data_IF_530045420214
#
_entry.id   IF_530045420214
#
_cell.length_a   1.000
_cell.length_b   1.000
_cell.length_c   1.000
_cell.angle_alpha   90.00
_cell.angle_beta   90.00
_cell.angle_gamma   90.00
#
_symmetry.space_group_name_H-M   'P 1'
#
loop_
_entity.id
_entity.type
_entity.pdbx_description
1 polymer ?
#
# COMPACT_ATOMS: atom_id res chain seq x y z
N UNK A 1 31.88 -41.43 17.55
CA UNK A 1 33.55 -40.78 17.94
C UNK A 1 33.41 -39.73 18.88
N UNK A 2 33.49 -38.45 18.39
CA UNK A 2 33.66 -37.54 18.80
C UNK A 2 32.35 -36.82 19.80
N UNK A 3 31.08 -37.10 19.49
CA UNK A 3 29.65 -37.04 19.88
C UNK A 3 29.38 -37.87 20.94
N UNK A 4 30.37 -39.60 20.78
CA UNK A 4 29.80 -40.20 21.91
C UNK A 4 31.19 -40.00 23.17
N UNK A 5 31.87 -39.23 22.75
CA UNK A 5 32.82 -38.74 23.92
C UNK A 5 32.02 -37.74 24.64
N UNK A 6 31.88 -36.66 23.97
CA UNK A 6 30.65 -35.60 24.88
C UNK A 6 29.99 -35.81 25.57
N UNK A 7 28.96 -36.99 25.31
CA UNK A 7 27.63 -37.42 25.67
C UNK A 7 28.34 -38.22 27.17
N UNK A 8 29.40 -38.93 27.21
CA UNK A 8 29.93 -39.50 28.44
C UNK A 8 30.54 -37.95 29.27
N UNK A 9 31.35 -37.01 28.76
CA UNK A 9 32.19 -36.10 29.05
C UNK A 9 30.45 -35.16 30.37
N UNK A 10 29.39 -35.04 29.54
CA UNK A 10 28.24 -34.30 30.11
C UNK A 10 28.17 -34.58 31.36
N UNK A 11 27.69 -35.52 31.68
CA UNK A 11 27.38 -36.25 32.91
C UNK A 11 28.47 -36.42 34.23
N UNK A 12 29.44 -36.23 33.75
CA UNK A 12 30.37 -35.88 34.68
C UNK A 12 30.53 -35.08 34.87
N UNK A 13 30.45 -33.93 34.73
CA UNK A 13 30.43 -32.26 34.55
C UNK A 13 29.81 -31.45 35.47
N UNK A 14 30.00 -31.42 36.92
CA UNK A 14 29.74 -30.96 37.73
C UNK A 14 29.13 -28.93 37.40
N UNK A 15 30.34 -28.13 36.87
CA UNK A 15 30.39 -27.59 36.43
C UNK A 15 29.45 -26.78 35.19
N UNK A 16 28.73 -25.89 35.55
CA UNK A 16 27.26 -25.02 35.06
C UNK A 16 27.90 -24.60 33.47
N UNK A 17 29.09 -23.73 33.81
CA UNK A 17 29.77 -23.60 32.48
C UNK A 17 30.58 -24.16 31.53
N UNK A 18 31.16 -25.08 31.78
CA UNK A 18 31.40 -26.10 31.12
C UNK A 18 30.54 -26.92 30.55
N UNK A 19 29.59 -27.25 31.31
CA UNK A 19 28.15 -28.36 30.57
C UNK A 19 27.68 -27.54 29.52
N UNK A 20 27.11 -26.13 29.91
CA UNK A 20 26.72 -25.17 28.55
C UNK A 20 27.67 -25.29 27.61
N UNK A 21 28.90 -25.36 27.91
CA UNK A 21 30.02 -25.60 26.24
C UNK A 21 29.40 -26.29 25.51
N UNK A 22 29.67 -27.83 26.61
CA UNK A 22 29.74 -29.02 26.19
C UNK A 22 28.32 -29.87 25.42
N UNK A 23 27.27 -29.12 25.89
CA UNK A 23 26.12 -29.17 25.29
C UNK A 23 26.02 -28.58 24.06
N UNK A 24 26.37 -26.93 23.95
CA UNK A 24 26.70 -26.45 22.81
C UNK A 24 27.31 -27.14 21.04
N UNK A 25 28.74 -27.24 21.93
CA UNK A 25 29.37 -28.40 21.01
C UNK A 25 28.80 -29.38 20.31
N UNK A 26 28.02 -30.30 21.39
CA UNK A 26 27.38 -31.43 20.98
C UNK A 26 26.31 -30.82 19.95
N UNK A 27 25.41 -30.31 20.62
CA UNK A 27 24.31 -30.10 19.55
C UNK A 27 24.65 -29.44 17.99
N UNK A 28 25.98 -29.27 18.11
CA UNK A 28 26.77 -29.04 16.64
C UNK A 28 27.01 -29.69 15.95
N UNK A 29 27.77 -30.57 16.54
CA UNK A 29 28.22 -31.96 16.04
C UNK A 29 27.02 -33.08 15.79
N UNK A 30 25.97 -33.35 16.37
CA UNK A 30 24.88 -33.83 15.56
C UNK A 30 24.05 -33.23 14.85
N UNK A 31 24.20 -31.79 14.26
CA UNK A 31 23.47 -31.40 13.58
C UNK A 31 24.50 -31.13 12.35
N UNK A 32 25.52 -31.74 12.52
CA UNK A 32 26.71 -32.21 11.20
C UNK A 32 26.43 -33.23 11.28
N UNK A 33 26.60 -34.40 11.80
CA UNK A 33 26.08 -35.56 11.33
C UNK A 33 24.92 -35.84 10.99
N UNK A 34 23.44 -36.05 11.34
CA UNK A 34 22.17 -35.34 10.39
C UNK A 34 22.38 -34.89 9.16
N UNK A 35 22.95 -33.72 9.34
CA UNK A 35 22.81 -33.07 7.49
C UNK A 35 23.86 -33.52 7.04
N UNK A 36 24.37 -34.74 7.20
CA UNK A 36 25.82 -35.20 6.09
C UNK A 36 26.69 -34.21 5.57
N UNK A 37 26.54 -33.19 5.97
CA UNK A 37 27.53 -32.02 6.03
C UNK A 37 29.28 -32.42 6.40
N UNK A 38 30.37 -31.92 5.74
CA UNK A 38 31.55 -32.65 5.92
C UNK A 38 32.14 -31.24 6.63
N UNK A 39 33.04 -30.83 7.57
CA UNK A 39 33.36 -29.34 8.00
C UNK A 39 34.41 -29.31 7.58
N UNK A 40 34.98 -30.09 6.87
CA UNK A 40 35.99 -29.43 5.77
C UNK A 40 35.53 -28.27 4.41
N UNK A 41 34.30 -28.53 4.24
CA UNK A 41 33.76 -27.90 3.57
C UNK A 41 33.64 -26.10 4.08
N UNK A 42 33.94 -25.52 5.20
CA UNK A 42 33.81 -24.05 5.95
C UNK A 42 35.11 -23.43 5.27
N UNK A 43 36.16 -24.36 4.50
CA UNK A 43 37.26 -24.11 4.29
C UNK A 43 36.93 -24.00 2.63
N UNK A 44 37.05 -23.00 1.76
CA UNK A 44 36.67 -22.95 0.36
C UNK A 44 38.05 -23.27 -0.95
N UNK A 45 38.10 -24.30 -1.07
CA UNK A 45 38.80 -24.84 -2.11
C UNK A 45 39.15 -23.99 -3.91
N UNK A 46 37.31 -24.30 -4.22
CA UNK A 46 36.69 -23.02 -5.14
C UNK A 46 35.30 -22.36 -4.88
N UNK A 47 35.81 -21.23 -5.51
CA UNK A 47 35.00 -19.97 -5.26
C UNK A 47 34.23 -19.98 -6.05
N UNK A 48 33.07 -19.42 -6.29
CA UNK A 48 31.94 -19.92 -7.61
C UNK A 48 31.90 -18.22 -8.09
N UNK A 49 31.76 -17.98 -9.28
CA UNK A 49 31.52 -16.88 -9.62
C UNK A 49 30.39 -16.64 -9.99
N UNK A 50 29.13 -15.24 -9.70
CA UNK A 50 28.14 -14.61 -10.53
C UNK A 50 28.15 -14.67 -11.68
N UNK A 51 26.97 -14.88 -12.25
CA UNK A 51 26.86 -15.05 -13.80
C UNK A 51 27.00 -13.17 -14.05
N UNK A 52 27.20 -12.75 -15.03
CA UNK A 52 27.78 -11.64 -15.81
C UNK A 52 26.88 -10.77 -15.63
N UNK A 53 25.34 -11.15 -16.20
CA UNK A 53 23.81 -10.40 -16.27
C UNK A 53 23.51 -9.75 -14.80
N UNK A 54 24.18 -10.47 -13.65
CA UNK A 54 23.74 -10.07 -12.16
C UNK A 54 24.97 -9.24 -11.65
N UNK A 55 26.22 -8.99 -12.82
CA UNK A 55 26.85 -7.99 -12.40
C UNK A 55 27.34 -6.95 -13.54
N UNK A 56 26.29 -6.04 -14.04
CA UNK A 56 26.69 -5.66 -15.70
C UNK A 56 27.58 -4.68 -15.78
N UNK A 57 28.41 -4.64 -17.23
CA UNK A 57 29.32 -3.46 -17.47
C UNK A 57 28.02 -2.67 -18.45
N UNK A 58 27.61 -1.81 -17.93
CA UNK A 58 26.69 -1.04 -19.16
C UNK A 58 27.58 0.24 -19.56
N UNK A 59 27.67 0.63 -20.53
CA UNK A 59 28.43 1.61 -21.55
C UNK A 59 27.15 2.92 -21.42
N UNK A 60 27.89 3.78 -21.37
CA UNK A 60 27.23 5.10 -21.08
C UNK A 60 27.27 5.88 -21.80
N UNK A 61 26.79 7.11 -22.12
CA UNK A 61 26.60 8.30 -23.15
C UNK A 61 28.21 8.43 -22.85
N UNK A 62 28.88 9.27 -23.99
CA UNK A 62 30.29 9.59 -23.50
C UNK A 62 31.15 8.10 -23.82
N UNK A 63 31.28 7.42 -23.98
CA UNK A 63 32.22 6.26 -23.99
C UNK A 63 32.44 5.70 -22.55
N UNK A 64 32.00 5.99 -21.89
CA UNK A 64 31.79 5.75 -19.93
C UNK A 64 31.86 4.40 -19.65
N UNK A 65 32.04 3.67 -18.93
CA UNK A 65 31.09 2.31 -18.46
C UNK A 65 30.79 2.55 -16.76
N UNK A 66 29.38 1.98 -16.56
CA UNK A 66 29.19 1.74 -15.50
C UNK A 66 29.48 0.48 -14.76
N UNK A 67 30.37 -0.14 -13.88
CA UNK A 67 30.82 -1.18 -13.59
C UNK A 67 29.67 -1.63 -12.05
N UNK A 68 29.52 -3.12 -11.85
CA UNK A 68 29.18 -3.49 -10.37
C UNK A 68 30.34 -3.04 -9.70
N UNK A 69 30.45 -3.19 -8.27
CA UNK A 69 31.07 -3.22 -7.34
C UNK A 69 31.83 -4.53 -7.31
N UNK A 70 31.12 -5.82 -7.58
CA UNK A 70 31.39 -6.94 -7.67
C UNK A 70 32.38 -7.22 -8.64
N UNK A 71 32.65 -6.49 -9.40
CA UNK A 71 33.35 -6.64 -10.46
C UNK A 71 34.91 -6.52 -10.21
N UNK A 72 35.10 -5.23 -9.39
CA UNK A 72 36.37 -5.44 -8.77
C UNK A 72 37.06 -6.26 -7.86
N UNK A 73 36.19 -6.46 -6.68
CA UNK A 73 36.01 -7.35 -5.98
C UNK A 73 36.74 -8.86 -5.99
N UNK A 74 35.99 -9.00 -7.32
CA UNK A 74 36.53 -10.44 -8.25
C UNK A 74 37.74 -10.41 -9.03
N UNK A 75 37.84 -9.25 -9.76
CA UNK A 75 39.03 -8.60 -10.47
C UNK A 75 40.40 -8.81 -9.49
N UNK A 76 40.11 -8.42 -7.89
CA UNK A 76 41.25 -8.77 -7.10
C UNK A 76 41.64 -10.03 -6.68
N UNK A 77 40.46 -10.46 -6.32
CA UNK A 77 40.47 -12.20 -5.93
C UNK A 77 41.63 -13.14 -7.50
N UNK A 78 40.94 -12.53 -8.67
CA UNK A 78 41.33 -13.22 -9.78
C UNK A 78 43.08 -13.22 -9.84
N UNK A 79 43.42 -11.57 -9.56
CA UNK A 79 44.65 -11.27 -9.91
C UNK A 79 45.48 -11.66 -9.01
N UNK A 80 45.14 -11.42 -7.31
CA UNK A 80 45.86 -12.24 -6.10
C UNK A 80 45.77 -13.75 -6.63
N UNK A 81 45.06 -14.15 -6.89
CA UNK A 81 45.71 -15.96 -7.36
C UNK A 81 46.35 -16.38 -7.82
N UNK A 82 46.09 -15.82 -9.40
CA UNK A 82 47.16 -15.66 -10.36
C UNK A 82 48.53 -15.26 -9.87
N UNK A 83 48.89 -13.75 -8.92
CA UNK A 83 50.08 -13.91 -8.72
C UNK A 83 50.77 -15.48 -7.68
N UNK A 84 49.94 -15.84 -6.78
CA UNK A 84 50.38 -17.03 -5.71
C UNK A 84 50.69 -17.99 -6.84
N UNK A 85 49.73 -18.42 -7.48
CA UNK A 85 50.45 -19.35 -8.33
C UNK A 85 51.56 -19.23 -9.22
N UNK A 86 51.84 -18.10 -9.76
CA UNK A 86 53.08 -17.81 -10.23
C UNK A 86 54.20 -17.61 -9.54
N UNK A 87 54.04 -17.21 -8.37
CA UNK A 87 55.08 -17.51 -7.14
C UNK A 87 55.42 -18.68 -6.53
N UNK A 88 54.48 -19.62 -6.86
CA UNK A 88 54.83 -21.31 -6.19
C UNK A 88 55.57 -21.48 -7.28
N UNK A 89 54.99 -21.61 -8.53
CA UNK A 89 55.83 -22.13 -9.90
C UNK A 89 57.21 -21.46 -9.99
N UNK A 90 57.67 -20.59 -9.52
CA UNK A 90 59.05 -19.87 -9.48
C UNK A 90 59.88 -19.93 -8.19
N UNK A 91 59.23 -20.90 -7.15
CA UNK A 91 59.94 -21.51 -5.78
C UNK A 91 60.00 -20.27 -5.24
N UNK A 92 59.34 -19.16 -5.08
CA UNK A 92 59.53 -17.73 -4.18
C UNK A 92 59.74 -18.08 -2.80
N UNK A 93 60.84 -17.24 -1.90
CA UNK A 93 60.83 -17.68 -0.56
C UNK A 93 59.52 -17.24 -0.07
N UNK A 94 59.20 -18.77 1.37
CA UNK A 94 58.07 -18.58 1.93
C UNK A 94 57.51 -17.40 2.74
N UNK A 95 58.44 -15.99 2.71
CA UNK A 95 58.09 -15.07 3.26
C UNK A 95 57.02 -14.40 2.67
N UNK A 96 57.51 -14.30 0.91
CA UNK A 96 56.93 -13.39 -0.10
C UNK A 96 55.32 -14.78 -0.40
N UNK A 97 55.35 -16.02 -0.15
CA UNK A 97 54.29 -16.68 -0.46
C UNK A 97 53.50 -16.71 0.94
N UNK A 98 53.73 -16.59 2.12
CA UNK A 98 52.65 -16.34 2.78
C UNK A 98 51.90 -14.91 2.90
N UNK A 99 52.74 -13.81 2.42
CA UNK A 99 52.04 -12.72 2.35
C UNK A 99 51.05 -12.68 1.47
N UNK A 100 51.69 -13.52 0.00
CA UNK A 100 50.26 -13.45 -0.88
C UNK A 100 49.58 -14.16 -0.71
N UNK A 101 49.10 -15.54 0.79
CA UNK A 101 48.21 -16.45 1.15
C UNK A 101 47.42 -15.53 1.80
N UNK A 102 48.11 -14.65 2.98
CA UNK A 102 47.11 -13.10 2.86
C UNK A 102 46.63 -12.89 2.29
N UNK A 103 47.10 -11.89 1.38
CA UNK A 103 46.39 -10.96 0.61
C UNK A 103 45.35 -12.06 -0.06
N UNK A 104 45.44 -13.19 -1.08
CA UNK A 104 44.17 -13.41 -1.00
C UNK A 104 42.84 -13.56 -0.10
N UNK A 105 43.21 -14.42 0.83
CA UNK A 105 42.35 -14.42 1.88
C UNK A 105 41.71 -12.96 2.29
N UNK A 106 42.13 -11.59 2.60
CA UNK A 106 41.61 -10.54 2.71
C UNK A 106 40.74 -10.29 1.33
N UNK A 107 41.25 -10.52 -0.18
CA UNK A 107 40.56 -10.45 -1.23
C UNK A 107 39.08 -10.60 -1.10
N UNK A 108 39.12 -12.49 -0.44
CA UNK A 108 38.21 -13.23 -0.50
C UNK A 108 37.41 -13.13 0.50
N UNK A 109 37.65 -12.28 1.83
CA UNK A 109 36.91 -12.26 2.74
C UNK A 109 36.24 -10.97 2.38
N UNK A 110 37.03 -9.95 1.66
CA UNK A 110 36.54 -8.73 0.97
C UNK A 110 34.80 -8.64 -0.18
N UNK A 111 34.68 -10.19 -1.24
CA UNK A 111 34.40 -10.30 -1.64
C UNK A 111 32.74 -10.68 -0.96
N UNK A 112 33.36 -11.65 0.08
CA UNK A 112 31.90 -12.53 0.28
C UNK A 112 30.99 -11.36 1.59
N UNK A 113 31.78 -10.55 2.76
CA UNK A 113 31.37 -9.46 3.71
C UNK A 113 32.80 -8.47 3.43
N UNK A 114 32.49 -7.59 3.21
CA UNK A 114 33.56 -6.40 3.11
C UNK A 114 33.15 -5.75 4.32
N UNK A 115 34.63 -5.75 5.06
CA UNK A 115 34.43 -4.69 6.60
C UNK A 115 34.26 -5.75 7.75
N UNK A 116 34.12 -7.19 7.65
CA UNK A 116 33.97 -8.01 9.06
C UNK A 116 35.04 -8.36 9.41
N UNK A 117 36.34 -8.09 8.97
CA UNK A 117 37.75 -8.31 9.64
C UNK A 117 38.57 -7.30 9.56
N UNK A 118 38.26 -5.96 8.77
CA UNK A 118 39.33 -4.96 8.91
C UNK A 118 38.56 -3.90 8.28
N UNK A 119 39.22 -2.74 7.90
CA UNK A 119 39.21 -1.69 6.81
C UNK A 119 38.36 -2.20 5.88
N UNK A 120 37.33 -1.41 5.20
CA UNK A 120 36.73 -2.24 4.57
C UNK A 120 37.41 -1.36 2.70
N UNK A 121 37.83 -2.17 1.98
CA UNK A 121 38.04 -1.93 0.49
C UNK A 121 37.31 -0.59 0.20
N UNK A 122 37.87 0.24 -0.24
CA UNK A 122 37.46 1.60 -1.06
C UNK A 122 37.75 1.03 -2.31
N UNK A 123 36.67 1.85 -3.18
CA UNK A 123 36.91 2.19 -4.64
C UNK A 123 37.27 3.56 -4.99
N UNK A 124 37.66 3.76 -5.96
CA UNK A 124 37.89 5.10 -6.60
C UNK A 124 37.28 6.69 -5.83
N UNK A 125 36.22 6.31 -5.67
CA UNK A 125 35.13 7.32 -5.22
C UNK A 125 35.51 7.73 -3.55
N UNK A 126 36.64 6.69 -3.16
CA UNK A 126 36.61 6.34 -1.91
C UNK A 126 35.57 5.76 -0.85
N UNK A 127 34.36 5.85 -1.54
CA UNK A 127 33.42 4.83 -0.96
C UNK A 127 33.51 3.19 -1.09
N UNK A 128 33.16 2.42 0.31
CA UNK A 128 33.29 0.95 0.59
C UNK A 128 32.64 0.44 -0.63
N UNK A 129 33.31 -0.28 -1.04
CA UNK A 129 32.82 -1.33 -2.09
C UNK A 129 31.92 -2.46 -1.76
N UNK A 130 30.60 -2.70 -2.18
CA UNK A 130 29.37 -3.49 -1.80
C UNK A 130 29.84 -4.31 -1.96
N UNK A 131 29.97 -5.72 -0.61
CA UNK A 131 30.11 -7.01 -1.06
C UNK A 131 28.76 -7.85 -1.51
N UNK A 132 28.98 -9.38 -2.16
CA UNK A 132 27.78 -9.78 -1.59
C UNK A 132 27.11 -9.96 -0.75
N UNK A 133 27.52 -10.40 0.63
CA UNK A 133 26.80 -10.19 1.62
C UNK A 133 25.89 -8.90 1.84
N UNK A 134 26.19 -7.36 1.52
CA UNK A 134 25.98 -6.07 1.46
C UNK A 134 24.58 -6.47 0.46
N UNK A 135 24.64 -7.11 -0.39
CA UNK A 135 23.46 -6.96 -1.54
C UNK A 135 22.42 -7.84 -1.28
N UNK A 136 22.44 -8.50 -0.48
CA UNK A 136 21.40 -9.37 0.38
C UNK A 136 20.85 -8.73 1.25
N UNK A 137 21.65 -8.14 2.84
CA UNK A 137 21.45 -7.75 3.75
C UNK A 137 20.90 -6.05 3.88
N UNK A 138 20.12 -5.44 5.16
CA UNK A 138 20.02 -4.22 5.14
C UNK A 138 18.51 -3.72 4.32
N UNK A 139 18.59 -2.12 4.67
CA UNK A 139 17.56 -1.32 3.93
C UNK A 139 17.08 -1.41 2.37
N UNK A 140 18.64 -1.37 1.63
CA UNK A 140 18.64 -0.81 0.17
C UNK A 140 19.00 -2.84 -0.19
N UNK A 141 19.23 -4.07 0.77
CA UNK A 141 19.28 -4.74 0.12
C UNK A 141 17.95 -5.48 -0.76
N UNK A 142 18.21 -6.71 -1.53
CA UNK A 142 17.37 -7.59 -1.71
C UNK A 142 16.30 -8.20 -1.57
N UNK A 143 16.22 -8.43 -0.01
CA UNK A 143 15.08 -8.86 0.84
C UNK A 143 13.92 -7.56 0.84
N UNK A 144 14.65 -6.83 1.58
CA UNK A 144 13.63 -5.47 1.96
C UNK A 144 13.27 -4.56 0.69
N UNK A 145 14.22 -4.67 -0.17
CA UNK A 145 13.88 -3.34 -1.61
C UNK A 145 13.29 -4.17 -2.54
N UNK A 146 13.46 -5.26 -3.05
CA UNK A 146 13.28 -6.11 -4.07
C UNK A 146 12.01 -7.29 -4.07
N UNK A 147 12.05 -7.66 -2.97
CA UNK A 147 11.63 -9.22 -2.72
C UNK A 147 10.12 -8.30 -1.90
N UNK A 148 10.12 -7.55 -1.04
CA UNK A 148 8.49 -6.85 -0.50
C UNK A 148 8.62 -5.64 -1.50
N UNK A 149 9.55 -4.67 -1.70
CA UNK A 149 9.32 -3.80 -2.43
C UNK A 149 8.92 -3.74 -4.09
N UNK A 150 8.33 -3.57 -4.61
CA UNK A 150 8.35 -3.88 -6.08
C UNK A 150 7.63 -3.05 -6.85
N UNK A 151 8.29 -2.29 -7.96
CA UNK A 151 7.54 -1.64 -8.69
C UNK A 151 6.73 -2.26 -10.14
N UNK A 152 5.23 -1.69 -9.66
CA UNK A 152 4.11 -2.42 -10.18
C UNK A 152 4.00 -1.75 -11.90
N UNK A 153 3.96 -2.52 -12.81
CA UNK A 153 2.57 -1.51 -13.68
C UNK A 153 1.35 -1.32 -13.82
N UNK A 154 0.50 -0.67 -14.15
CA UNK A 154 -0.98 -0.45 -14.00
C UNK A 154 -0.93 0.13 -13.02
N UNK A 155 -0.89 1.14 -12.70
CA UNK A 155 -0.32 1.60 -11.86
C UNK A 155 -0.23 3.70 -12.46
N UNK A 156 -0.71 4.48 -11.06
CA UNK A 156 -0.65 5.65 -11.57
C UNK A 156 -0.37 6.58 -10.17
N UNK A 157 0.03 7.87 -9.95
CA UNK A 157 -0.07 8.75 -9.25
C UNK A 157 -0.94 10.38 -9.50
N UNK A 158 -1.45 10.56 -8.51
CA UNK A 158 -1.73 11.95 -9.16
C UNK A 158 -2.22 12.91 -7.71
N UNK A 159 -2.41 14.03 -7.63
CA UNK A 159 -3.28 15.15 -6.37
C UNK A 159 -4.43 14.77 -6.46
N UNK A 160 -4.79 14.54 -5.35
CA UNK A 160 -6.16 14.60 -5.28
C UNK A 160 -7.05 15.90 -4.93
N UNK A 161 -8.11 15.86 -5.19
CA UNK A 161 -9.10 16.81 -5.02
C UNK A 161 -10.39 16.44 -4.75
N UNK A 162 -11.24 17.38 -3.69
CA UNK A 162 -12.84 16.80 -3.36
C UNK A 162 -13.35 16.77 -4.48
N UNK A 163 -14.39 15.51 -4.28
CA UNK A 163 -15.42 15.00 -5.23
C UNK A 163 -16.67 15.14 -4.12
N UNK A 164 -17.49 16.20 -3.66
CA UNK A 164 -18.58 16.31 -2.89
C UNK A 164 -19.84 15.61 -3.45
N UNK A 165 -19.86 15.77 -4.53
CA UNK A 165 -21.15 14.86 -5.36
C UNK A 165 -20.97 13.42 -5.89
N UNK A 166 -19.79 12.98 -5.40
CA UNK A 166 -19.51 11.61 -5.42
C UNK A 166 -20.10 10.46 -4.43
N UNK A 167 -20.58 9.75 -5.08
CA UNK A 167 -21.06 8.54 -3.91
C UNK A 167 -19.88 7.96 -2.90
N UNK A 168 -20.23 7.32 -1.94
CA UNK A 168 -19.16 6.75 -0.95
C UNK A 168 -18.25 5.66 -1.74
N UNK A 169 -19.00 4.84 -2.73
CA UNK A 169 -18.08 3.54 -3.60
C UNK A 169 -17.20 4.26 -4.84
N UNK A 170 -17.75 5.34 -4.83
CA UNK A 170 -17.13 6.25 -6.29
C UNK A 170 -15.84 6.83 -6.16
N UNK A 171 -14.79 6.96 -7.30
CA UNK A 171 -14.12 7.90 -7.11
C UNK A 171 -13.85 8.74 -8.32
N UNK A 172 -13.79 9.84 -8.49
CA UNK A 172 -13.07 10.46 -10.08
C UNK A 172 -11.47 10.24 -10.57
N UNK A 173 -11.68 9.50 -11.70
CA UNK A 173 -10.50 9.27 -11.91
C UNK A 173 -10.03 10.21 -13.69
N UNK A 174 -8.95 10.73 -13.65
CA UNK A 174 -8.95 11.78 -15.14
C UNK A 174 -9.09 10.83 -16.40
N UNK A 175 -9.77 11.02 -16.97
CA UNK A 175 -9.92 10.01 -18.48
C UNK A 175 -8.02 10.11 -19.39
N UNK A 176 -7.01 10.89 -18.85
CA UNK A 176 -6.02 10.58 -18.92
C UNK A 176 -5.15 9.35 -18.58
N UNK A 177 -5.59 9.45 -17.37
CA UNK A 177 -4.67 8.61 -16.70
C UNK A 177 -5.47 7.19 -16.99
N UNK A 178 -6.88 6.80 -16.83
CA UNK A 178 -7.94 6.11 -16.82
C UNK A 178 -7.32 5.46 -18.65
N UNK A 179 -7.22 6.14 -19.83
CA UNK A 179 -6.93 5.33 -20.89
C UNK A 179 -5.34 5.07 -20.83
N UNK A 180 -4.20 5.53 -20.03
CA UNK A 180 -3.11 4.85 -20.27
C UNK A 180 -3.02 3.37 -19.14
N UNK A 181 -3.96 3.36 -18.08
CA UNK A 181 -4.24 2.12 -16.86
C UNK A 181 -4.93 1.54 -17.78
N UNK A 182 -5.90 1.66 -18.45
CA UNK A 182 -6.66 0.50 -19.36
C UNK A 182 -6.33 0.42 -20.96
N UNK A 183 -5.26 0.77 -21.16
CA UNK A 183 -4.89 0.55 -22.38
C UNK A 183 -5.20 -0.62 -23.34
N UNK A 184 -4.65 -1.85 -22.53
CA UNK A 184 -4.86 -2.76 -23.32
C UNK A 184 -6.69 -3.84 -23.08
N UNK A 185 -7.56 -3.26 -22.29
CA UNK A 185 -8.63 -3.27 -22.31
C UNK A 185 -9.22 -2.64 -23.43
N UNK A 186 -8.55 -1.40 -23.59
CA UNK A 186 -9.34 -0.97 -25.13
C UNK A 186 -8.98 -1.58 -26.07
N UNK A 187 -7.95 -2.05 -26.56
CA UNK A 187 -7.02 -2.16 -27.62
C UNK A 187 -8.14 -3.65 -28.31
N UNK A 188 -8.04 -5.15 -26.64
CA UNK A 188 -8.99 -5.92 -26.92
C UNK A 188 -10.30 -5.56 -27.42
N UNK A 189 -11.15 -4.72 -26.83
CA UNK A 189 -12.27 -4.15 -27.14
C UNK A 189 -12.18 -3.54 -28.45
N UNK A 190 -11.80 -2.81 -28.93
CA UNK A 190 -11.39 -2.15 -30.25
C UNK A 190 -11.50 -3.27 -31.01
N UNK A 191 -10.77 -4.22 -31.18
CA UNK A 191 -10.55 -5.72 -32.06
C UNK A 191 -11.96 -6.10 -32.24
N UNK A 192 -12.50 -6.49 -30.93
CA UNK A 192 -13.64 -7.28 -30.98
C UNK A 192 -14.76 -6.65 -31.38
N UNK A 193 -15.18 -5.04 -31.46
CA UNK A 193 -16.11 -4.52 -32.32
C UNK A 193 -15.77 -4.52 -33.69
N UNK A 194 -14.04 -4.84 -34.23
CA UNK A 194 -13.83 -4.49 -35.57
C UNK A 194 -13.62 -3.48 -36.25
N UNK A 195 -13.63 -2.20 -35.12
CA UNK A 195 -13.04 -1.17 -35.35
C UNK A 195 -11.49 -0.86 -35.49
N UNK A 196 -10.68 -1.88 -35.30
CA UNK A 196 -9.42 -2.31 -35.51
C UNK A 196 -8.97 -3.81 -35.79
N UNK A 197 -8.53 -3.85 -36.92
CA UNK A 197 -7.86 -5.15 -37.65
C UNK A 197 -6.95 -5.41 -36.82
N UNK A 198 -6.16 -4.70 -36.15
CA UNK A 198 -4.88 -5.26 -35.76
C UNK A 198 -4.25 -4.13 -34.43
N UNK A 199 -3.79 -4.83 -33.54
CA UNK A 199 -3.02 -4.11 -32.56
C UNK A 199 -2.50 -2.77 -32.74
N UNK A 200 -1.50 -2.86 -33.72
CA UNK A 200 -1.24 -1.59 -34.39
C UNK A 200 -1.92 -0.76 -35.01
N UNK A 201 -3.00 -0.80 -35.69
CA UNK A 201 -4.22 0.36 -35.68
C UNK A 201 -4.80 0.45 -34.55
N UNK A 202 -5.35 -0.26 -33.76
CA UNK A 202 -5.92 -0.36 -32.31
C UNK A 202 -4.94 1.02 -31.13
N UNK A 203 -3.67 0.82 -31.42
CA UNK A 203 -2.73 1.62 -30.95
C UNK A 203 -2.94 2.81 -31.15
N UNK A 204 -2.74 3.09 -33.04
CA UNK A 204 -2.61 4.59 -33.39
C UNK A 204 -4.01 5.44 -33.33
N UNK A 205 -5.17 4.26 -32.95
CA UNK A 205 -6.52 4.88 -32.67
C UNK A 205 -6.27 5.34 -31.61
N UNK A 206 -6.03 4.69 -30.90
CA UNK A 206 -6.11 5.14 -29.51
C UNK A 206 -4.80 6.64 -29.26
N UNK A 207 -4.17 6.54 -29.39
CA UNK A 207 -2.98 7.65 -29.88
C UNK A 207 -3.73 8.94 -30.76
N UNK A 208 -4.58 9.02 -31.25
CA UNK A 208 -5.47 9.68 -31.61
C UNK A 208 -6.70 10.48 -30.59
N UNK A 209 -6.82 9.84 -29.66
CA UNK A 209 -8.19 10.00 -28.92
C UNK A 209 -9.39 10.02 -29.10
N UNK A 210 -9.52 9.74 -30.40
CA UNK A 210 -11.65 9.54 -31.37
C UNK A 210 -12.16 9.85 -29.45
N UNK A 211 -13.17 10.19 -30.31
CA UNK A 211 -15.25 9.99 -29.74
C UNK A 211 -15.14 8.17 -29.46
N UNK A 212 -14.70 7.22 -30.30
CA UNK A 212 -15.10 5.86 -29.94
C UNK A 212 -14.22 5.57 -28.87
N UNK A 213 -13.14 5.56 -29.14
CA UNK A 213 -12.28 5.28 -27.60
C UNK A 213 -12.98 5.83 -26.48
N UNK A 214 -13.33 6.95 -26.33
CA UNK A 214 -13.60 7.43 -25.06
C UNK A 214 -15.23 6.46 -24.66
N UNK A 215 -15.83 5.97 -25.67
CA UNK A 215 -17.21 5.40 -25.41
C UNK A 215 -16.66 4.13 -24.93
N UNK A 216 -15.64 3.64 -25.67
CA UNK A 216 -15.64 2.22 -25.49
C UNK A 216 -14.28 2.13 -23.73
N UNK A 217 -13.69 3.07 -23.74
CA UNK A 217 -13.37 3.21 -22.25
C UNK A 217 -14.40 3.56 -21.07
N UNK A 218 -15.81 4.18 -21.50
CA UNK A 218 -16.37 3.59 -19.90
C UNK A 218 -17.03 2.45 -19.85
N UNK A 219 -17.41 1.91 -21.10
CA UNK A 219 -18.04 0.72 -20.90
C UNK A 219 -16.76 0.13 -20.66
N UNK A 220 -15.63 -0.43 -20.29
CA UNK A 220 -14.50 -1.00 -19.82
C UNK A 220 -14.09 -0.45 -18.47
N UNK A 221 -14.45 0.92 -18.13
CA UNK A 221 -14.47 0.79 -16.70
C UNK A 221 -15.49 0.78 -16.11
N UNK A 222 -16.74 0.37 -16.60
CA UNK A 222 -17.86 -0.22 -15.53
C UNK A 222 -17.52 -1.18 -14.76
N UNK A 223 -17.98 -1.41 -13.81
CA UNK A 223 -17.77 -2.17 -12.71
C UNK A 223 -16.03 -2.86 -12.88
N UNK A 224 -15.10 -1.86 -13.16
CA UNK A 224 -13.82 -2.59 -12.43
C UNK A 224 -13.33 -1.69 -12.09
N UNK A 225 -13.36 -2.19 -10.41
CA UNK A 225 -12.98 -1.41 -9.99
C UNK A 225 -11.67 -1.31 -9.45
N UNK A 226 -11.13 0.17 -8.71
CA UNK A 226 -9.56 0.28 -8.63
C UNK A 226 -9.02 1.01 -7.39
N UNK A 227 -7.88 0.53 -7.08
CA UNK A 227 -7.28 0.62 -5.52
C UNK A 227 -7.05 1.57 -5.12
N UNK A 228 -7.10 2.70 -4.74
CA UNK A 228 -6.40 3.91 -4.32
C UNK A 228 -5.53 3.61 -2.93
N UNK A 229 -4.54 4.20 -3.09
CA UNK A 229 -3.15 4.27 -1.43
C UNK A 229 -2.55 5.07 -1.51
N UNK A 230 -2.73 5.61 0.16
CA UNK A 230 -2.09 7.27 0.06
C UNK A 230 -1.11 6.48 1.08
N UNK A 231 0.49 6.96 0.74
CA UNK A 231 1.38 7.12 1.94
C UNK A 231 1.78 8.26 2.28
N UNK A 232 2.24 7.68 3.73
CA UNK A 232 2.43 6.30 3.85
C UNK A 232 1.15 5.68 4.62
N UNK A 233 0.99 4.18 4.36
CA UNK A 233 -0.13 3.30 4.66
C UNK A 233 0.06 2.60 6.29
N UNK A 234 -0.81 3.24 6.82
CA UNK A 234 -0.54 2.98 8.42
C UNK A 234 -1.19 1.64 8.79
N UNK A 235 -2.50 1.37 8.02
CA UNK A 235 -3.40 0.46 8.35
C UNK A 235 -3.70 0.24 7.58
N UNK A 236 -4.64 -1.03 7.35
CA UNK A 236 -5.78 -1.76 6.61
C UNK A 236 -6.03 -0.72 5.25
N UNK A 237 -7.06 0.47 6.07
CA UNK A 237 -8.12 1.26 5.11
C UNK A 237 -7.06 2.26 4.66
N UNK A 238 -5.67 2.26 5.11
CA UNK A 238 -5.11 3.17 3.72
C UNK A 238 -4.79 2.85 2.56
N UNK A 239 -5.57 1.51 2.30
CA UNK A 239 -5.89 1.01 0.82
C UNK A 239 -7.19 0.80 0.70
N UNK A 240 -8.56 1.20 0.19
CA UNK A 240 -9.51 0.54 -0.65
C UNK A 240 -9.94 0.96 -1.97
N UNK A 241 -10.45 0.33 -2.30
CA UNK A 241 -11.46 0.05 -3.50
C UNK A 241 -12.43 1.15 -3.82
N UNK A 242 -12.43 1.44 -4.90
CA UNK A 242 -13.50 2.45 -5.11
C UNK A 242 -14.09 1.84 -6.97
N UNK A 243 -15.09 2.64 -7.28
CA UNK A 243 -15.46 2.44 -9.02
C UNK A 243 -15.08 3.57 -9.51
N UNK A 244 -14.45 3.86 -10.26
CA UNK A 244 -13.79 4.68 -11.07
C UNK A 244 -14.85 5.58 -12.24
N UNK A 245 -15.43 6.73 -11.91
CA UNK A 245 -15.85 7.87 -12.79
C UNK A 245 -14.91 8.43 -13.46
N UNK A 246 -15.21 8.72 -14.82
CA UNK A 246 -14.57 9.51 -15.51
C UNK A 246 -14.53 10.99 -15.47
N UNK A 247 -13.82 11.33 -14.93
CA UNK A 247 -13.78 13.01 -15.09
C UNK A 247 -12.45 13.90 -15.58
N UNK A 248 -13.32 15.29 -16.05
CA UNK A 248 -12.25 16.04 -16.83
C UNK A 248 -11.08 16.37 -15.83
N UNK A 249 -9.77 17.16 -16.61
CA UNK A 249 -8.78 17.41 -15.55
C UNK A 249 -7.63 16.08 -15.41
N UNK A 250 -6.82 16.86 -14.44
CA UNK A 250 -5.63 15.75 -13.99
C UNK A 250 -5.96 15.30 -12.61
N UNK A 251 -6.60 15.52 -11.67
CA UNK A 251 -6.56 15.44 -10.12
C UNK A 251 -7.81 14.69 -10.09
N UNK A 252 -7.50 13.10 -9.41
CA UNK A 252 -8.20 12.20 -8.86
C UNK A 252 -9.34 13.08 -7.90
N UNK A 253 -10.61 12.79 -8.10
CA UNK A 253 -11.54 13.29 -6.93
C UNK A 253 -11.75 12.28 -5.87
N UNK A 254 -11.77 12.42 -4.72
CA UNK A 254 -12.51 12.09 -3.39
C UNK A 254 -13.60 12.07 -3.00
N UNK A 255 -13.69 10.95 -2.64
CA UNK A 255 -15.12 11.28 -1.74
C UNK A 255 -14.57 12.30 -0.27
N UNK A 256 -15.38 13.25 0.36
CA UNK A 256 -14.99 13.74 1.93
C UNK A 256 -14.88 12.82 3.21
N UNK A 257 -15.74 11.72 3.11
CA UNK A 257 -15.72 10.71 4.32
C UNK A 257 -14.65 9.82 4.24
N UNK A 258 -13.99 9.64 3.38
CA UNK A 258 -12.83 8.89 3.26
C UNK A 258 -11.68 9.25 3.72
N UNK A 259 -11.59 10.50 3.85
CA UNK A 259 -10.51 11.01 4.01
C UNK A 259 -9.95 11.16 5.18
N UNK A 260 -10.49 10.43 6.16
CA UNK A 260 -10.66 10.09 7.66
C UNK A 260 -9.44 9.10 8.17
N UNK A 261 -10.29 8.04 6.69
CA UNK A 261 -9.38 6.75 6.98
C UNK A 261 -8.21 6.73 6.05
N UNK A 262 -8.30 7.69 4.92
CA UNK A 262 -6.69 7.53 4.19
C UNK A 262 -5.61 8.54 5.35
N UNK A 263 -5.98 9.32 6.33
CA UNK A 263 -5.86 10.11 6.91
C UNK A 263 -5.05 11.20 5.67
N UNK A 264 -6.19 11.88 5.00
CA UNK A 264 -5.43 12.91 3.87
C UNK A 264 -6.28 14.17 3.97
N UNK A 265 -5.70 15.06 3.49
CA UNK A 265 -6.49 16.32 2.88
C UNK A 265 -6.00 16.79 1.93
N UNK A 266 -6.31 18.01 1.60
CA UNK A 266 -6.52 18.33 -0.19
C UNK A 266 -5.27 19.58 -0.30
N UNK A 267 -4.55 19.89 0.28
CA UNK A 267 -3.14 20.53 0.40
C UNK A 267 -2.28 20.17 -0.75
N UNK A 268 -2.63 19.35 -1.52
CA UNK A 268 -1.19 18.65 -2.29
C UNK A 268 -1.02 17.28 -2.07
N UNK A 269 -1.64 16.76 -1.43
CA UNK A 269 -1.47 15.23 -1.25
C UNK A 269 -1.86 14.65 -2.31
N UNK A 270 -1.26 13.14 -2.88
CA UNK A 270 -1.35 12.56 -3.62
C UNK A 270 -1.40 11.19 -3.12
N UNK A 271 -2.31 10.86 -4.39
CA UNK A 271 -2.89 9.00 -4.02
C UNK A 271 -2.56 8.70 -5.22
N UNK A 272 -1.79 7.30 -4.78
CA UNK A 272 -1.54 6.34 -5.99
C UNK A 272 -2.80 5.28 -6.69
N UNK A 273 -3.08 4.93 -7.40
CA UNK A 273 -3.54 4.42 -8.39
C UNK A 273 -3.43 2.88 -9.00
N UNK A 274 -4.28 1.58 -8.54
CA UNK A 274 -3.77 0.49 -9.38
C UNK A 274 -5.25 -0.36 -9.31
N UNK A 275 -4.80 -0.94 -10.68
CA UNK A 275 -6.02 -1.85 -11.76
C UNK A 275 -5.49 -3.07 -11.26
N UNK A 276 -6.87 -4.23 -10.68
CA UNK A 276 -6.32 -4.98 -10.23
C UNK A 276 -6.88 -5.75 -11.66
N UNK A 277 -6.31 -6.54 -12.40
CA UNK A 277 -6.83 -7.24 -13.87
C UNK A 277 -6.95 -8.57 -13.82
N UNK A 278 -6.38 -9.58 -13.32
CA UNK A 278 -7.69 -10.42 -12.54
C UNK A 278 -8.77 -11.16 -12.19
N UNK A 279 -9.91 -11.74 -12.49
CA UNK A 279 -11.35 -11.71 -12.19
C UNK A 279 -11.25 -11.75 -10.65
N UNK A 280 -10.51 -12.77 -10.32
CA UNK A 280 -10.26 -13.10 -8.44
C UNK A 280 -10.06 -11.82 -8.08
N UNK A 281 -9.24 -11.12 -8.46
CA UNK A 281 -8.53 -10.09 -7.96
C UNK A 281 -9.68 -8.64 -7.81
N UNK A 282 -10.20 -8.30 -8.90
CA UNK A 282 -11.60 -7.48 -9.15
C UNK A 282 -12.41 -7.68 -7.95
N UNK A 283 -13.15 -9.11 -8.14
CA UNK A 283 -13.92 -9.39 -6.91
C UNK A 283 -13.38 -9.30 -5.80
N UNK A 284 -12.61 -9.82 -5.34
CA UNK A 284 -11.59 -9.88 -4.03
C UNK A 284 -11.73 -7.92 -3.90
N UNK A 285 -11.43 -7.38 -4.72
CA UNK A 285 -11.21 -5.59 -4.86
C UNK A 285 -13.06 -5.25 -4.17
N UNK A 286 -13.80 -5.34 -4.76
CA UNK A 286 -15.38 -5.56 -4.74
C UNK A 286 -15.88 -5.90 -3.17
N UNK A 287 -15.26 -7.23 -3.57
CA UNK A 287 -15.89 -7.78 -2.04
C UNK A 287 -15.41 -7.76 -0.44
N UNK A 288 -14.15 -7.47 -0.82
CA UNK A 288 -13.61 -7.18 0.62
C UNK A 288 -13.10 -5.66 1.17
N UNK A 289 -12.53 -4.91 0.03
CA UNK A 289 -11.73 -3.44 -0.36
C UNK A 289 -12.68 -2.56 -0.30
N UNK A 290 -14.01 -2.53 -0.71
CA UNK A 290 -14.73 -1.64 -1.33
C UNK A 290 -14.40 -0.85 -0.21
N UNK A 291 -15.31 0.70 -0.59
CA UNK A 291 -15.11 1.65 0.72
C UNK A 291 -16.27 1.41 1.68
N UNK A 292 -17.59 1.06 0.85
CA UNK A 292 -18.86 0.67 1.59
C UNK A 292 -18.32 -0.80 2.40
N UNK A 293 -17.55 -1.63 2.42
CA UNK A 293 -17.47 -2.57 3.40
C UNK A 293 -16.62 -1.87 4.92
N UNK A 294 -15.57 -1.05 4.48
CA UNK A 294 -15.13 -0.86 5.22
C UNK A 294 -15.63 0.62 6.23
N UNK A 295 -16.45 0.44 6.98
CA UNK A 295 -17.07 1.47 7.74
C UNK A 295 -16.64 1.47 9.33
N UNK A 296 -16.68 0.68 10.12
CA UNK A 296 -15.79 0.47 11.26
C UNK A 296 -14.30 0.47 11.16
N UNK A 297 -13.71 1.50 12.42
CA UNK A 297 -12.29 0.75 12.41
C UNK A 297 -12.25 -0.05 13.17
N UNK A 298 -10.82 -0.85 12.30
CA UNK A 298 -10.86 -2.85 12.69
C UNK A 298 -9.62 -2.43 14.29
N UNK A 299 -9.59 -1.34 15.21
CA UNK A 299 -8.95 -1.56 16.06
C UNK A 299 -10.12 -1.44 16.99
N UNK A 300 -10.85 -0.31 17.57
CA UNK A 300 -12.03 -0.24 18.16
C UNK A 300 -13.62 -0.55 17.94
N UNK A 301 -13.99 -0.51 16.91
CA UNK A 301 -15.29 -0.84 16.07
C UNK A 301 -16.28 0.97 15.97
N UNK A 302 -15.29 1.36 16.60
CA UNK A 302 -16.23 2.71 16.34
C UNK A 302 -16.31 3.17 14.37
N UNK A 303 -17.00 3.51 14.00
CA UNK A 303 -17.53 4.35 12.41
C UNK A 303 -16.46 5.35 12.27
N UNK A 304 -15.40 5.10 11.14
CA UNK A 304 -14.34 5.93 10.87
C UNK A 304 -15.14 7.01 9.89
N UNK A 305 -16.21 6.66 9.15
CA UNK A 305 -17.05 7.65 8.04
C UNK A 305 -17.62 8.64 8.38
N UNK A 306 -17.15 9.28 9.76
CA UNK A 306 -17.85 10.38 10.89
C UNK A 306 -17.78 11.62 9.86
N UNK A 307 -19.19 12.42 9.76
CA UNK A 307 -18.92 13.73 9.00
C UNK A 307 -17.74 14.45 9.71
N UNK A 308 -16.91 15.48 9.25
CA UNK A 308 -16.10 16.16 9.77
C UNK A 308 -16.38 17.47 9.57
N UNK A 309 -15.71 18.50 10.30
CA UNK A 309 -15.71 19.92 9.58
C UNK A 309 -16.98 20.75 9.70
N UNK A 310 -17.20 21.00 8.19
CA UNK A 310 -18.16 21.59 7.63
C UNK A 310 -19.75 20.92 7.75
N UNK A 311 -19.83 20.04 7.33
CA UNK A 311 -20.91 19.13 7.95
C UNK A 311 -21.34 19.19 8.94
N UNK A 312 -20.74 18.90 9.91
CA UNK A 312 -20.40 19.00 11.34
C UNK A 312 -21.23 20.08 11.56
N UNK A 313 -20.75 21.45 11.58
CA UNK A 313 -21.17 22.87 11.63
C UNK A 313 -22.39 23.19 10.96
N UNK A 314 -22.38 22.62 9.92
CA UNK A 314 -24.29 22.90 8.72
C UNK A 314 -25.10 22.14 9.81
N UNK A 315 -24.52 20.80 9.77
CA UNK A 315 -25.99 19.60 11.11
C UNK A 315 -26.36 20.45 12.21
N UNK A 316 -24.98 21.26 13.03
CA UNK A 316 -25.08 21.93 14.49
C UNK A 316 -26.19 23.28 13.84
N UNK A 317 -25.71 23.96 13.49
CA UNK A 317 -26.45 24.86 12.99
C UNK A 317 -27.64 25.20 12.92
N UNK A 318 -28.19 24.29 11.61
CA UNK A 318 -29.67 23.54 11.25
C UNK A 318 -30.20 23.42 12.67
N UNK A 319 -29.74 22.69 13.45
CA UNK A 319 -30.33 22.02 14.91
C UNK A 319 -30.14 22.78 15.73
N UNK A 320 -29.95 24.25 15.96
CA UNK A 320 -30.01 24.64 16.98
C UNK A 320 -31.18 25.57 16.89
N UNK A 321 -31.88 26.11 18.21
CA UNK A 321 -32.83 26.86 18.24
C UNK A 321 -32.52 28.22 18.90
N UNK A 322 -33.42 29.02 18.17
CA UNK A 322 -33.47 30.90 18.57
C UNK A 322 -34.87 30.97 18.82
N UNK A 323 -34.57 32.40 20.25
CA UNK A 323 -35.92 32.77 20.56
C UNK A 323 -36.19 33.95 19.83
N UNK A 324 -37.74 34.25 19.85
CA UNK A 324 -37.93 34.88 18.74
C UNK A 324 -38.11 35.17 17.18
N UNK A 325 -37.75 33.62 16.81
CA UNK A 325 -37.29 33.56 15.61
C UNK A 325 -38.88 33.73 14.59
N UNK A 326 -38.77 34.06 13.59
CA UNK A 326 -39.72 33.69 12.14
C UNK A 326 -40.47 32.70 12.53
N UNK A 327 -41.60 32.50 12.44
CA UNK A 327 -42.79 31.47 12.69
C UNK A 327 -42.85 30.41 14.05
N UNK A 328 -42.59 30.86 14.83
CA UNK A 328 -42.59 30.57 16.41
C UNK A 328 -43.50 29.94 16.83
N UNK A 329 -43.77 29.03 17.36
CA UNK A 329 -45.45 28.58 17.58
C UNK A 329 -46.11 27.91 16.91
N UNK A 330 -45.96 28.05 15.27
CA UNK A 330 -46.82 27.26 14.37
C UNK A 330 -46.73 25.86 14.58
N UNK A 331 -47.73 24.93 13.82
CA UNK A 331 -47.88 23.62 14.31
C UNK A 331 -47.86 23.76 12.60
N UNK A 332 -47.30 22.23 12.40
CA UNK A 332 -47.43 21.83 10.92
C UNK A 332 -47.92 20.31 11.00
N UNK A 333 -48.25 19.86 9.85
CA UNK A 333 -49.14 18.82 9.53
C UNK A 333 -48.14 17.25 9.34
N UNK A 334 -47.10 18.01 8.52
CA UNK A 334 -45.84 17.01 8.29
C UNK A 334 -44.69 17.59 8.16
N UNK A 335 -43.66 17.03 7.85
CA UNK A 335 -42.24 17.57 7.60
C UNK A 335 -42.21 18.52 6.51
N UNK A 336 -42.97 17.99 5.11
CA UNK A 336 -42.98 18.67 3.92
C UNK A 336 -43.81 20.18 3.96
N UNK A 337 -44.73 20.41 5.33
CA UNK A 337 -45.13 21.60 5.34
C UNK A 337 -44.33 22.27 6.02
N UNK A 338 -43.42 21.88 6.82
CA UNK A 338 -42.22 22.88 7.95
C UNK A 338 -41.35 23.11 6.83
N UNK A 339 -41.10 22.04 5.46
CA UNK A 339 -40.32 22.57 4.48
C UNK A 339 -40.62 23.47 3.48
N UNK A 340 -42.30 23.65 3.09
CA UNK A 340 -42.67 24.67 2.57
C UNK A 340 -42.54 25.73 2.98
N UNK A 341 -42.98 25.84 4.11
CA UNK A 341 -42.80 27.58 5.15
C UNK A 341 -41.95 27.73 5.46
N UNK A 342 -40.31 26.95 5.48
CA UNK A 342 -39.24 27.46 5.33
C UNK A 342 -38.73 27.97 3.95
N UNK A 343 -39.23 27.09 2.94
CA UNK A 343 -39.06 27.97 1.29
C UNK A 343 -39.61 28.78 1.22
N UNK A 344 -40.75 29.14 1.39
CA UNK A 344 -41.32 30.59 1.27
C UNK A 344 -40.84 31.54 2.02
N UNK A 345 -39.78 31.34 2.99
CA UNK A 345 -39.43 32.22 4.05
C UNK A 345 -40.30 32.83 5.06
N UNK A 346 -41.51 31.97 5.28
CA UNK A 346 -42.20 32.09 6.61
C UNK A 346 -41.78 31.57 7.75
N UNK A 347 -41.23 30.91 7.74
CA UNK A 347 -40.56 30.37 9.08
C UNK A 347 -38.99 30.03 8.59
N UNK A 348 -38.18 30.76 9.58
CA UNK A 348 -37.02 30.55 10.16
C UNK A 348 -36.96 28.82 11.22
N UNK A 349 -35.46 28.41 10.36
CA UNK A 349 -34.52 27.18 10.32
C UNK A 349 -34.56 27.17 12.12
N UNK A 350 -34.82 27.86 12.58
CA UNK A 350 -34.32 27.86 14.10
C UNK A 350 -35.28 28.13 15.03
N UNK A 351 -36.44 28.25 14.16
CA UNK A 351 -38.04 28.43 14.70
C UNK A 351 -38.57 27.68 15.51
N UNK A 352 -38.77 27.26 16.88
CA UNK A 352 -39.30 26.44 17.92
C UNK A 352 -40.91 26.23 17.38
N UNK A 353 -41.01 24.73 16.72
CA UNK A 353 -42.49 24.52 16.31
C UNK A 353 -42.86 23.32 16.22
N UNK A 354 -44.50 22.82 16.37
CA UNK A 354 -45.01 21.75 16.67
C UNK A 354 -44.96 20.85 15.20
N UNK A 355 -44.44 19.54 15.13
CA UNK A 355 -44.38 18.68 13.61
C UNK A 355 -45.24 17.86 14.06
N UNK A 356 -46.01 17.24 13.21
CA UNK A 356 -46.43 15.72 13.48
C UNK A 356 -45.43 15.20 12.71
N UNK A 357 -44.95 14.05 13.77
CA UNK A 357 -43.69 13.52 13.19
C UNK A 357 -44.66 11.80 13.27
N UNK A 358 -44.61 10.92 11.87
CA UNK A 358 -44.67 9.71 11.90
C UNK A 358 -43.38 9.01 11.98
N UNK A 359 -43.26 8.23 12.99
CA UNK A 359 -41.98 7.49 13.23
C UNK A 359 -42.24 6.33 13.25
N UNK A 360 -41.38 5.18 12.14
CA UNK A 360 -41.48 3.45 11.58
C UNK A 360 -40.51 2.69 12.37
N UNK A 361 -41.35 2.34 13.56
CA UNK A 361 -40.46 1.65 14.70
C UNK A 361 -40.55 -0.10 14.47
N UNK A 362 -39.67 -1.12 14.52
CA UNK A 362 -39.70 -2.50 14.04
C UNK A 362 -39.43 -2.98 15.40
N UNK A 363 -40.83 -4.21 15.63
CA UNK A 363 -41.06 -4.81 17.04
C UNK A 363 -39.80 -6.55 16.61
N UNK A 364 -39.81 -6.63 18.36
CA UNK A 364 -38.84 -8.03 17.83
C UNK A 364 -39.48 -8.95 17.19
N UNK A 365 -40.47 -9.48 16.57
CA UNK A 365 -40.85 -10.18 15.12
C UNK A 365 -40.83 -9.15 13.70
N UNK A 366 -40.30 -8.00 14.20
CA UNK A 366 -39.88 -7.06 13.09
C UNK A 366 -40.57 -6.52 12.04
N UNK A 367 -42.07 -6.52 12.53
CA UNK A 367 -43.17 -5.64 11.92
C UNK A 367 -43.05 -4.46 11.87
N UNK A 368 -43.59 -3.96 11.40
CA UNK A 368 -43.51 -2.34 11.18
C UNK A 368 -44.92 -1.76 12.27
N UNK A 369 -44.26 -0.98 13.09
CA UNK A 369 -45.33 -0.31 14.31
C UNK A 369 -45.20 1.16 13.48
N UNK A 370 -46.45 1.89 12.80
CA UNK A 370 -46.37 3.12 13.12
C UNK A 370 -46.54 4.14 14.12
N UNK A 371 -45.94 4.89 14.75
CA UNK A 371 -46.12 5.88 15.81
C UNK A 371 -46.07 7.02 15.07
N UNK A 372 -47.73 8.06 15.57
CA UNK A 372 -47.99 9.27 15.12
C UNK A 372 -47.68 9.94 16.14
N UNK A 373 -47.00 11.00 16.39
CA UNK A 373 -47.01 11.75 17.17
C UNK A 373 -46.62 13.08 17.10
N UNK A 374 -47.37 14.57 18.15
CA UNK A 374 -46.45 15.49 18.01
C UNK A 374 -45.30 15.95 18.49
N UNK A 375 -44.24 16.32 17.64
CA UNK A 375 -43.16 16.59 18.85
C UNK A 375 -43.06 18.25 18.69
N UNK A 376 -42.64 18.68 19.58
CA UNK A 376 -41.86 19.99 19.88
C UNK A 376 -40.43 20.09 19.57
N UNK A 377 -40.19 21.00 18.62
CA UNK A 377 -39.00 20.76 17.68
C UNK A 377 -38.53 22.16 16.75
N UNK A 378 -37.61 22.26 16.26
CA UNK A 378 -37.46 23.27 15.22
C UNK A 378 -37.70 22.67 13.97
N UNK A 379 -37.58 23.60 13.21
CA UNK A 379 -38.27 23.73 11.72
C UNK A 379 -36.78 22.78 11.01
N UNK A 380 -35.40 23.55 11.43
CA UNK A 380 -34.11 22.60 10.87
C UNK A 380 -34.41 20.70 11.69
N UNK A 381 -34.59 20.50 12.38
CA UNK A 381 -34.58 19.16 13.06
C UNK A 381 -35.66 18.71 11.84
N UNK A 382 -36.70 19.25 11.99
CA UNK A 382 -37.85 18.74 11.06
C UNK A 382 -37.28 18.18 9.55
N UNK A 383 -36.47 19.23 9.56
CA UNK A 383 -36.11 18.78 7.64
C UNK A 383 -35.13 17.73 7.92
N UNK A 384 -34.16 17.20 8.28
CA UNK A 384 -33.27 16.45 9.32
C UNK A 384 -33.77 15.39 8.93
N UNK A 385 -35.36 14.98 9.53
CA UNK A 385 -35.98 13.95 9.73
C UNK A 385 -36.30 13.24 8.55
N UNK A 386 -36.46 13.99 7.20
CA UNK A 386 -36.52 13.40 6.25
C UNK A 386 -35.46 12.53 5.47
N UNK A 387 -34.44 12.43 6.08
CA UNK A 387 -33.50 11.95 5.87
C UNK A 387 -33.06 10.53 6.54
N UNK A 388 -33.83 10.69 7.47
CA UNK A 388 -33.55 9.74 8.83
C UNK A 388 -33.97 8.16 8.12
N UNK A 389 -34.03 7.21 8.30
CA UNK A 389 -34.21 6.12 8.06
C UNK A 389 -35.21 5.45 8.88
N UNK A 390 -36.14 4.59 8.53
CA UNK A 390 -37.04 4.13 9.57
C UNK A 390 -36.40 3.01 10.20
N UNK A 391 -36.76 3.23 11.42
CA UNK A 391 -36.10 1.77 12.78
C UNK A 391 -35.59 3.30 13.16
N UNK A 392 -35.24 4.34 13.24
CA UNK A 392 -34.27 5.22 14.25
C UNK A 392 -35.45 6.41 14.77
N UNK A 393 -35.41 6.61 16.18
CA UNK A 393 -36.29 7.33 17.03
C UNK A 393 -36.19 8.76 16.51
N UNK A 394 -36.84 9.88 16.62
CA UNK A 394 -36.74 11.14 16.14
C UNK A 394 -36.28 11.80 17.03
N UNK A 395 -35.82 11.52 18.17
CA UNK A 395 -35.22 11.79 19.95
C UNK A 395 -33.35 11.96 19.48
N UNK A 396 -33.21 11.16 18.48
CA UNK A 396 -31.58 11.30 17.95
C UNK A 396 -31.44 12.45 17.63
N UNK A 397 -32.34 13.10 16.96
CA UNK A 397 -31.85 14.30 16.32
C UNK A 397 -32.98 15.74 16.69
N UNK A 398 -33.32 15.45 17.61
CA UNK A 398 -33.92 15.95 18.43
C UNK A 398 -33.15 16.86 19.34
N UNK A 399 -31.97 17.57 18.77
CA UNK A 399 -31.27 18.21 19.96
C UNK A 399 -29.98 18.69 19.24
N UNK A 400 -29.85 20.03 19.66
CA UNK A 400 -28.22 20.04 19.27
C UNK A 400 -27.16 19.40 18.66
N UNK A 401 -27.44 19.13 17.44
CA UNK A 401 -25.91 17.88 16.77
C UNK A 401 -24.46 18.32 17.19
#
# INVERSE_FOLDING_TARGET
AEAEKLRGEIPETNSETKLKKLTKRLKLIEAFLESGNKPEWMVLTVLPVLPPELRPLVPLEGGRFATSDLNDLYRRVINRNNRLKRLLDLNAPDIIVRNEKRMLQESVDALLDNGRRGRAITGSNKRPLKSLADMIKGKQGRFRQNLLGKRVDYSGRSVIVVGPTLKLHQCGLPKKMALELFKPFIFSKLERRGLATTIKAAKKLVEREGGEVWDILEEVIREHPVMLNRAPTLHRLGIQAFEPVLIEGKAIQLHPLVCAAFNADFDGDQMAVHVPLSLEAQLEARALMMSTNNILSPANGDPIIVPSQDVVLGLYYMTREAVNAKGEGMMFADTREARRAYESGEASIHARVKVRVCEVSYDENGEKVETVSVKDTTVGRALLFDILPDGLPFELINRPM
#
